data_IF_202748788383
#
_entry.id   IF_202748788383
#
_cell.length_a   1.000
_cell.length_b   1.000
_cell.length_c   1.000
_cell.angle_alpha   90.00
_cell.angle_beta   90.00
_cell.angle_gamma   90.00
#
_symmetry.space_group_name_H-M   'P 1'
#
loop_
_entity.id
_entity.type
_entity.pdbx_description
1 polymer ?
#
# COMPACT_ATOMS: atom_id res chain seq x y z
N UNK A 1 -8.37 21.00 -7.88
CA UNK A 1 -9.00 20.02 -8.54
C UNK A 1 -7.98 18.85 -8.00
N UNK A 2 -8.73 17.60 -8.18
CA UNK A 2 -7.91 16.38 -7.44
C UNK A 2 -7.75 15.57 -8.93
N UNK A 3 -7.09 14.58 -9.10
CA UNK A 3 -7.30 13.89 -10.57
C UNK A 3 -8.13 12.70 -9.63
N UNK A 4 -9.05 12.27 -10.49
CA UNK A 4 -10.05 11.39 -10.62
C UNK A 4 -9.28 10.15 -11.38
N UNK A 5 -9.27 8.91 -10.85
CA UNK A 5 -8.47 8.00 -11.19
C UNK A 5 -8.97 6.40 -10.96
N UNK A 6 -9.44 5.93 -11.89
CA UNK A 6 -10.25 4.43 -11.76
C UNK A 6 -9.02 3.45 -10.82
N UNK A 7 -8.42 3.49 -11.01
CA UNK A 7 -6.76 2.43 -10.10
C UNK A 7 -5.50 3.42 -10.15
N UNK A 8 -4.85 3.04 -9.40
CA UNK A 8 -3.56 3.34 -9.10
C UNK A 8 -3.00 2.17 -7.91
N UNK A 9 -2.07 2.20 -8.08
CA UNK A 9 -0.89 1.57 -7.99
C UNK A 9 0.52 1.98 -7.55
N UNK A 10 0.78 2.30 -5.87
CA UNK A 10 2.01 1.82 -5.34
C UNK A 10 2.41 1.28 -4.47
N UNK A 11 3.66 0.99 -5.08
CA UNK A 11 4.92 -0.50 -4.26
C UNK A 11 6.06 0.48 -3.45
N UNK A 12 6.56 -0.40 -2.51
CA UNK A 12 8.11 -0.08 -2.13
C UNK A 12 8.35 0.81 -1.58
N UNK A 13 7.28 1.83 -0.30
CA UNK A 13 7.01 3.02 0.05
C UNK A 13 8.17 3.07 1.53
N UNK A 14 8.29 1.62 2.26
CA UNK A 14 9.14 1.89 3.10
C UNK A 14 8.85 2.14 4.51
N UNK A 15 7.94 2.81 4.43
CA UNK A 15 7.04 3.56 5.80
C UNK A 15 7.94 3.02 6.97
N UNK A 16 8.34 3.93 7.97
CA UNK A 16 9.53 3.68 8.62
C UNK A 16 11.07 3.83 9.03
N UNK A 17 11.25 3.47 7.32
CA UNK A 17 12.55 4.05 7.40
C UNK A 17 13.58 5.69 7.13
N UNK A 18 14.15 5.54 6.98
CA UNK A 18 15.13 6.96 6.91
C UNK A 18 15.12 7.78 5.48
N UNK A 19 15.04 6.56 4.67
CA UNK A 19 14.97 6.58 3.25
C UNK A 19 13.61 6.76 2.40
N UNK A 20 12.54 6.74 3.13
CA UNK A 20 11.05 7.07 2.54
C UNK A 20 10.77 8.48 2.47
N UNK A 21 10.37 8.46 1.33
CA UNK A 21 9.52 9.77 0.67
C UNK A 21 8.53 10.28 1.22
N UNK A 22 8.36 10.08 2.20
CA UNK A 22 6.96 10.49 2.76
C UNK A 22 6.28 11.99 2.60
N UNK A 23 6.86 12.72 2.42
CA UNK A 23 6.61 14.23 2.42
C UNK A 23 5.79 14.27 0.73
N UNK A 24 6.85 13.47 0.32
CA UNK A 24 6.13 13.41 -1.65
C UNK A 24 5.02 12.42 -1.45
N UNK A 25 5.08 10.73 -1.51
CA UNK A 25 3.86 10.41 -1.30
C UNK A 25 2.62 11.09 -0.51
N UNK A 26 2.99 11.73 0.22
CA UNK A 26 1.53 12.32 0.80
C UNK A 26 0.82 13.56 0.11
N UNK A 27 1.89 13.98 -0.59
CA UNK A 27 1.71 15.01 -1.65
C UNK A 27 0.77 14.69 -2.69
N UNK A 28 1.47 13.35 -3.24
CA UNK A 28 1.00 12.54 -4.46
C UNK A 28 -0.49 12.40 -3.86
N UNK A 29 -0.40 11.87 -2.59
CA UNK A 29 -1.77 11.33 -2.05
C UNK A 29 -3.15 12.27 -1.93
N UNK A 30 -2.71 13.49 -1.70
CA UNK A 30 -3.34 14.54 -1.58
C UNK A 30 -3.58 15.27 -3.48
N UNK A 31 -3.23 14.77 -4.28
CA UNK A 31 -3.48 15.29 -5.64
C UNK A 31 -4.26 14.30 -6.26
N UNK A 32 -4.63 13.34 -5.87
CA UNK A 32 -5.43 12.03 -6.36
C UNK A 32 -6.60 11.65 -5.89
N UNK A 33 -7.46 11.31 -6.44
CA UNK A 33 -9.42 10.54 -5.67
C UNK A 33 -9.58 9.46 -6.48
N UNK A 34 -8.33 8.73 -6.07
CA UNK A 34 -8.76 7.31 -6.98
C UNK A 34 -9.98 6.26 -6.42
N UNK A 35 -10.84 5.47 -7.56
CA UNK A 35 -11.53 5.37 -6.93
C UNK A 35 -11.36 3.20 -6.26
N UNK A 36 -10.00 3.16 -6.62
CA UNK A 36 -9.05 2.13 -5.59
C UNK A 36 -7.80 2.05 -6.00
N UNK A 37 -7.15 1.71 -4.44
CA UNK A 37 -5.93 2.38 -4.20
C UNK A 37 -5.26 1.03 -3.90
N UNK A 38 -4.20 0.57 -4.59
CA UNK A 38 -3.63 -0.70 -4.51
C UNK A 38 -2.43 -0.70 -3.86
N UNK A 39 -1.63 -0.93 -2.86
CA UNK A 39 -0.40 -0.87 -2.05
C UNK A 39 -0.32 -2.07 -1.84
N UNK A 40 0.97 -2.01 -3.35
CA UNK A 40 1.65 -3.30 -3.57
C UNK A 40 3.12 -3.89 -2.96
N UNK A 41 2.82 -4.20 -1.70
CA UNK A 41 4.21 -4.68 -1.18
C UNK A 41 4.83 -3.37 -0.35
N UNK A 42 5.70 -4.04 0.75
CA UNK A 42 6.83 -3.40 1.50
C UNK A 42 6.60 -1.25 1.83
N UNK A 43 5.04 -1.64 1.82
CA UNK A 43 4.62 -0.04 2.24
C UNK A 43 4.55 0.08 3.76
N UNK A 44 5.07 -0.54 4.82
CA UNK A 44 5.74 -0.37 5.86
C UNK A 44 6.78 -1.59 6.31
N UNK A 45 8.04 -1.09 6.49
CA UNK A 45 8.88 -1.51 6.91
C UNK A 45 9.66 -2.32 8.36
N UNK A 46 8.58 -3.31 7.96
CA UNK A 46 8.20 -3.94 9.69
C UNK A 46 9.48 -4.43 10.76
N UNK A 47 10.39 -4.97 9.52
CA UNK A 47 11.84 -5.58 10.26
C UNK A 47 12.51 -4.30 10.61
N UNK A 48 12.76 -3.19 10.20
CA UNK A 48 13.63 -2.12 11.07
C UNK A 48 12.69 -1.37 11.34
N UNK A 49 11.75 -1.49 12.14
CA UNK A 49 10.52 -0.85 12.69
C UNK A 49 11.22 -0.50 14.14
N UNK A 50 11.63 0.94 14.41
CA UNK A 50 12.04 1.29 15.59
C UNK A 50 10.61 2.04 16.33
N UNK A 51 10.10 1.30 17.34
CA UNK A 51 9.26 1.85 18.55
C UNK A 51 9.07 3.23 18.38
N UNK A 52 10.68 3.81 18.32
CA UNK A 52 11.15 5.08 18.63
C UNK A 52 11.23 6.02 17.43
N UNK A 53 10.95 5.56 16.48
CA UNK A 53 11.42 6.51 15.19
C UNK A 53 10.10 6.04 14.40
N UNK A 54 8.93 7.07 14.37
CA UNK A 54 8.15 7.08 13.42
C UNK A 54 7.53 8.83 12.93
N UNK A 55 8.02 9.26 12.17
CA UNK A 55 7.89 10.62 11.85
C UNK A 55 6.91 11.30 11.57
N UNK A 56 6.23 12.55 11.86
CA UNK A 56 4.85 12.95 11.93
C UNK A 56 4.51 12.54 10.25
N UNK A 57 5.11 12.73 9.46
CA UNK A 57 4.74 12.43 7.86
C UNK A 57 4.53 11.62 7.24
N UNK A 58 5.41 9.91 7.80
CA UNK A 58 5.15 8.89 7.95
C UNK A 58 3.38 8.74 8.68
N UNK A 59 3.12 9.17 9.90
CA UNK A 59 1.69 9.18 10.18
C UNK A 59 0.79 10.24 9.41
N UNK A 60 1.05 11.06 8.57
CA UNK A 60 0.40 11.35 8.15
C UNK A 60 -0.20 10.69 6.98
N UNK A 61 1.23 10.47 6.05
CA UNK A 61 0.50 9.49 5.25
C UNK A 61 -0.49 8.53 5.76
N UNK A 62 0.02 7.28 6.69
CA UNK A 62 -1.46 6.53 7.23
C UNK A 62 -2.43 7.43 7.92
N UNK A 63 -2.78 8.10 8.12
CA UNK A 63 -4.04 9.14 8.26
C UNK A 63 -4.80 9.65 6.89
N UNK A 64 -3.40 9.66 5.69
CA UNK A 64 -4.47 9.91 4.58
C UNK A 64 -4.86 8.75 4.06
N UNK A 65 -4.38 8.03 3.92
CA UNK A 65 -4.59 6.57 3.81
C UNK A 65 -5.93 6.28 4.23
N UNK A 66 -5.53 6.21 5.62
CA UNK A 66 -7.36 6.21 6.13
C UNK A 66 -8.52 6.69 6.09
N UNK A 67 -8.01 8.24 5.26
CA UNK A 67 -8.99 9.19 5.46
C UNK A 67 -9.48 8.75 3.87
N UNK A 68 -8.73 8.23 3.02
CA UNK A 68 -9.00 7.72 1.41
C UNK A 68 -10.18 6.80 1.26
N UNK A 69 -9.95 6.19 2.22
CA UNK A 69 -10.76 4.33 2.73
C UNK A 69 -12.17 5.09 3.02
N UNK A 70 -12.10 6.03 4.43
CA UNK A 70 -13.50 6.56 4.57
C UNK A 70 -14.47 7.53 3.83
N UNK A 71 -12.98 7.68 3.12
CA UNK A 71 -14.34 8.90 2.10
C UNK A 71 -14.51 7.92 0.59
N UNK A 72 -14.50 6.39 0.76
CA UNK A 72 -14.97 5.77 -0.65
C UNK A 72 -13.61 5.17 -1.33
N UNK A 73 -12.79 5.44 -1.14
CA UNK A 73 -11.70 4.62 -1.99
C UNK A 73 -11.41 3.31 -1.58
N UNK A 74 -11.47 2.76 -2.30
CA UNK A 74 -11.51 0.74 -2.11
C UNK A 74 -9.77 0.94 -1.93
N UNK A 75 -9.09 0.14 -0.82
CA UNK A 75 -7.53 0.18 -0.13
C UNK A 75 -7.44 -1.09 -0.09
N UNK A 76 -6.40 -1.52 -1.31
CA UNK A 76 -6.13 -3.21 -1.22
C UNK A 76 -4.69 -3.39 -0.42
N UNK A 77 -4.48 -3.77 0.15
CA UNK A 77 -3.12 -3.79 1.11
C UNK A 77 -2.11 -5.20 0.48
N UNK A 78 -1.54 -4.97 -0.13
CA UNK A 78 -0.75 -6.43 -0.77
C UNK A 78 0.50 -6.65 -0.03
N UNK A 79 0.56 -8.08 0.99
CA UNK A 79 1.61 -8.10 1.48
C UNK A 79 3.17 -8.05 1.14
N UNK A 80 4.24 -7.85 1.21
CA UNK A 80 5.20 -7.61 0.99
C UNK A 80 6.32 -8.48 1.81
N UNK A 81 7.77 -8.88 1.24
CA UNK A 81 8.74 -9.72 1.78
C UNK A 81 8.94 -9.06 3.51
N UNK A 82 9.05 -7.61 3.47
CA UNK A 82 9.24 -7.51 4.74
C UNK A 82 7.85 -7.71 6.02
N UNK A 83 6.72 -7.89 5.17
CA UNK A 83 5.63 -7.54 6.06
C UNK A 83 5.01 -8.79 6.33
N UNK A 84 5.71 -10.08 6.61
CA UNK A 84 5.52 -11.50 7.11
C UNK A 84 4.81 -11.80 8.14
N UNK A 85 4.64 -10.44 9.38
CA UNK A 85 3.40 -10.81 10.16
C UNK A 85 1.71 -10.27 9.32
N UNK A 86 1.97 -9.40 8.85
CA UNK A 86 1.00 -9.56 7.90
C UNK A 86 0.38 -10.53 7.25
N UNK A 87 1.43 -11.42 6.66
CA UNK A 87 0.95 -12.71 5.78
C UNK A 87 0.30 -13.68 6.97
N UNK A 88 0.49 -13.94 7.89
CA UNK A 88 0.49 -14.73 9.08
C UNK A 88 -1.61 -14.15 9.54
N UNK A 89 -2.34 -12.98 9.34
CA UNK A 89 -3.03 -12.63 9.95
C UNK A 89 -4.08 -12.95 8.44
N UNK A 90 -3.39 -13.63 7.30
CA UNK A 90 -4.38 -14.15 6.10
C UNK A 90 -5.17 -13.14 5.19
N UNK A 91 -6.25 -13.36 4.65
CA UNK A 91 -7.08 -12.20 3.81
C UNK A 91 -8.08 -11.94 4.69
N UNK A 92 -8.12 -10.53 4.80
CA UNK A 92 -8.96 -9.67 5.99
C UNK A 92 -9.64 -8.65 5.08
N UNK A 93 -11.01 -8.33 5.50
CA UNK A 93 -11.52 -7.04 5.07
C UNK A 93 -12.42 -6.12 6.08
N UNK A 94 -11.60 -4.99 6.64
CA UNK A 94 -12.23 -3.97 7.21
C UNK A 94 -12.86 -3.05 6.28
N UNK A 95 -14.67 -2.99 6.14
CA UNK A 95 -15.06 -1.69 5.24
C UNK A 95 -14.13 -1.79 4.00
N UNK A 96 -13.77 -0.99 3.44
CA UNK A 96 -13.13 -0.85 2.29
C UNK A 96 -11.41 -1.07 1.97
N UNK A 97 -10.96 -1.51 3.49
CA UNK A 97 -9.99 -1.38 3.50
C UNK A 97 -10.05 -3.46 3.45
N UNK A 98 -8.80 -3.96 2.43
CA UNK A 98 -8.70 -5.11 2.10
C UNK A 98 -7.33 -5.61 2.35
N UNK A 99 -7.12 -6.49 3.16
CA UNK A 99 -6.06 -7.22 3.24
C UNK A 99 -5.65 -8.19 2.00
N UNK A 100 -4.61 -8.32 1.11
CA UNK A 100 -4.59 -9.97 0.03
C UNK A 100 -3.13 -10.22 0.16
N UNK A 101 -2.67 -11.38 -0.38
CA UNK A 101 -1.71 -11.35 -1.27
C UNK A 101 -1.40 -11.42 -2.23
N UNK A 102 -2.73 -11.27 -2.73
CA UNK A 102 -2.79 -10.84 -4.50
C UNK A 102 -3.75 -10.49 -5.22
N UNK A 103 -4.05 -9.36 -6.25
CA UNK A 103 -5.46 -8.93 -6.50
C UNK A 103 -5.30 -8.81 -8.12
N UNK A 104 -6.74 -9.87 -8.80
CA UNK A 104 -6.73 -9.64 -10.19
C UNK A 104 -7.99 -9.09 -10.13
N UNK A 105 -7.61 -8.15 -11.08
CA UNK A 105 -9.07 -7.52 -12.07
C UNK A 105 -9.07 -7.17 -13.22
N UNK A 106 -10.04 -6.70 -13.68
CA UNK A 106 -10.22 -6.17 -14.90
C UNK A 106 -10.40 -4.97 -15.27
N UNK A 107 -9.42 -4.69 -16.63
CA UNK A 107 -9.11 -3.05 -16.89
C UNK A 107 -9.61 -2.93 -18.59
N UNK A 108 -10.27 -2.76 -19.08
CA UNK A 108 -10.74 -2.44 -20.62
C UNK A 108 -10.93 -4.19 -21.19
N UNK A 109 -11.57 -4.81 -20.40
CA UNK A 109 -11.58 -5.92 -21.20
C UNK A 109 -10.38 -6.66 -20.75
N UNK A 110 -9.16 -7.05 -20.05
CA UNK A 110 -7.92 -7.17 -19.99
C UNK A 110 -8.06 -8.16 -18.67
N UNK A 111 -7.51 -8.79 -18.44
CA UNK A 111 -7.06 -9.47 -16.80
C UNK A 111 -5.92 -8.78 -16.45
N UNK A 112 -5.61 -8.14 -15.73
CA UNK A 112 -4.70 -7.81 -14.79
C UNK A 112 -4.05 -8.43 -13.20
N UNK A 113 -3.19 -8.95 -13.16
CA UNK A 113 -2.57 -9.38 -11.57
C UNK A 113 -1.71 -8.52 -11.32
N UNK A 114 -1.93 -8.40 -9.99
CA UNK A 114 -1.51 -7.74 -9.19
C UNK A 114 -0.54 -8.02 -7.92
N UNK A 115 0.66 -8.49 -7.62
CA UNK A 115 1.35 -9.15 -6.55
C UNK A 115 2.64 -8.98 -6.44
N UNK A 116 3.13 -8.59 -4.59
CA UNK A 116 4.36 -8.32 -4.77
C UNK A 116 5.87 -9.14 -5.84
N UNK A 117 6.96 -8.48 -6.15
CA UNK A 117 7.67 -8.77 -6.90
C UNK A 117 8.33 -9.89 -6.33
N UNK A 118 8.54 -10.47 -5.06
CA UNK A 118 9.26 -11.34 -4.31
C UNK A 118 8.88 -12.39 -4.46
N UNK A 119 7.54 -12.71 -5.12
CA UNK A 119 7.37 -14.31 -5.37
C UNK A 119 8.35 -14.41 -6.42
N UNK A 120 8.83 -13.93 -6.87
CA UNK A 120 9.53 -13.87 -8.35
C UNK A 120 10.96 -14.23 -7.93
N UNK A 121 11.32 -13.86 -7.44
CA UNK A 121 12.90 -13.80 -6.80
C UNK A 121 12.97 -14.54 -5.25
N UNK A 122 12.85 -15.79 -5.29
CA UNK A 122 13.44 -16.54 -3.90
C UNK A 122 14.52 -16.04 -3.64
N UNK A 123 14.95 -15.86 -2.56
CA UNK A 123 16.17 -15.32 -1.96
C UNK A 123 17.09 -16.09 -2.34
N UNK A 124 18.19 -15.92 -3.15
CA UNK A 124 18.87 -17.49 -3.76
C UNK A 124 19.51 -17.31 -2.03
N UNK A 125 19.57 -18.24 -1.00
CA UNK A 125 20.65 -18.41 -0.03
C UNK A 125 21.54 -19.14 -0.31
#
# INVERSE_FOLDING_TARGET
>A
MKRELDIVVISDVHLGTYGCHAQELLNYLKSIEPRTLVLNGDIFDMWYFKKSFFPKEHMEVVRRLLKMAVNGTKLYYLTGNHDDVLRKFGEISLGLIHLRNKLVFQVDGKTHWVFPGDVFAPSVH
#
